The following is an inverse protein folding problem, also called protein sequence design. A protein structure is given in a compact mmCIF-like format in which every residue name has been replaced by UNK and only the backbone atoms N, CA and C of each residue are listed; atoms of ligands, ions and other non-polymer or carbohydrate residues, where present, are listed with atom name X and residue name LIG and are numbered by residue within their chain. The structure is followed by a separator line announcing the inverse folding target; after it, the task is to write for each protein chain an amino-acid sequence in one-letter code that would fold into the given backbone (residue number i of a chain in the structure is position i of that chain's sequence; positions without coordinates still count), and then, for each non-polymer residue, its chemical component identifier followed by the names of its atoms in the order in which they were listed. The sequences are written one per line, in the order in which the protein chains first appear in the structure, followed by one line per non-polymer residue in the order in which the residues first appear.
data_IF_736251901496
#
_entry.id   IF_736251901496
#
_cell.length_a   1.000
_cell.length_b   1.000
_cell.length_c   1.000
_cell.angle_alpha   90.00
_cell.angle_beta   90.00
_cell.angle_gamma   90.00
#
_symmetry.space_group_name_H-M   'P 1'
#
loop_
_entity.id
_entity.type
_entity.pdbx_description
1 polymer ?
#
# COMPACT_ATOMS: atom_id res chain seq x y z
N UNK A 1 -12.55 6.02 -1.32
CA UNK A 1 -12.38 5.40 -0.47
C UNK A 1 -11.14 5.22 -0.69
N UNK A 2 -9.94 6.11 0.12
CA UNK A 2 -8.94 5.83 -0.32
C UNK A 2 -7.85 4.24 -0.42
N UNK A 3 -6.77 4.45 -0.98
CA UNK A 3 -6.09 3.61 -1.22
C UNK A 3 -5.80 3.06 0.10
N UNK A 4 -5.32 3.18 1.03
CA UNK A 4 -5.28 2.96 1.97
C UNK A 4 -6.30 2.12 2.83
N UNK A 5 -7.10 2.91 2.71
CA UNK A 5 -8.18 2.30 3.83
C UNK A 5 -8.53 0.79 3.10
N UNK A 6 -8.69 0.98 1.80
CA UNK A 6 -9.30 -0.50 1.24
C UNK A 6 -8.15 -1.53 1.51
N UNK A 7 -6.85 -1.17 1.38
CA UNK A 7 -5.81 -1.78 2.06
C UNK A 7 -6.07 -2.61 3.41
N UNK A 8 -6.28 -1.62 4.00
CA UNK A 8 -6.75 -1.98 5.53
C UNK A 8 -8.07 -2.67 6.00
N UNK A 9 -8.77 -2.41 4.88
CA UNK A 9 -9.87 -3.67 5.02
C UNK A 9 -9.80 -4.78 4.86
N UNK A 10 -9.05 -4.87 2.94
CA UNK A 10 -8.37 -5.99 2.99
C UNK A 10 -7.89 -7.19 3.94
N UNK A 11 -6.72 -6.32 4.57
CA UNK A 11 -6.23 -6.77 5.57
C UNK A 11 -6.72 -7.53 6.77
N UNK A 12 -7.64 -6.60 7.28
CA UNK A 12 -8.66 -7.15 8.02
C UNK A 12 -8.47 -6.09 9.04
N UNK A 13 -8.28 -4.74 9.35
CA UNK A 13 -7.97 -4.01 9.86
C UNK A 13 -6.68 -3.10 10.14
N UNK A 14 -6.59 -2.19 10.64
CA UNK A 14 -5.14 -1.76 10.70
C UNK A 14 -3.82 -2.12 11.80
N UNK A 15 -4.47 -3.02 12.85
CA UNK A 15 -3.49 -3.76 13.51
C UNK A 15 -2.91 -4.96 12.51
N UNK A 16 -4.34 -4.97 11.76
CA UNK A 16 -3.25 -6.92 11.11
C UNK A 16 -2.53 -6.29 9.92
N UNK A 17 -3.08 -5.23 9.11
CA UNK A 17 -1.90 -4.83 8.29
C UNK A 17 -0.53 -4.25 8.60
N UNK A 18 -0.53 -3.82 9.94
CA UNK A 18 0.57 -3.30 10.60
C UNK A 18 1.43 -4.26 11.12
N UNK A 19 0.84 -5.80 11.58
CA UNK A 19 1.67 -6.87 11.81
C UNK A 19 1.93 -7.55 10.56
N UNK A 20 1.66 -7.80 9.59
CA UNK A 20 2.19 -7.95 8.53
C UNK A 20 3.10 -7.42 7.32
N UNK A 21 3.31 -6.12 7.89
CA UNK A 21 4.20 -5.16 7.33
C UNK A 21 5.12 -4.88 8.26
N UNK A 22 4.94 -6.12 9.68
CA UNK A 22 6.22 -5.68 10.40
C UNK A 22 5.95 -4.51 10.98
N UNK A 23 5.18 -3.68 11.31
CA UNK A 23 5.54 -2.42 11.89
C UNK A 23 4.34 -2.10 12.91
N UNK A 24 4.01 -0.96 13.76
CA UNK A 24 2.73 -1.04 14.31
C UNK A 24 1.94 -0.28 14.10
N UNK A 25 1.01 -0.51 14.96
CA UNK A 25 -0.29 0.12 14.54
C UNK A 25 -0.46 1.35 14.43
N UNK A 26 0.13 2.17 15.43
CA UNK A 26 0.32 3.53 15.31
C UNK A 26 0.76 4.07 14.06
N UNK A 27 2.02 2.90 13.27
CA UNK A 27 2.37 3.56 12.13
C UNK A 27 1.77 3.72 11.17
N UNK A 28 0.48 2.84 10.32
CA UNK A 28 -0.55 2.65 10.18
C UNK A 28 -1.15 3.81 10.45
N UNK A 29 -1.75 3.88 11.76
CA UNK A 29 -2.60 5.09 11.74
C UNK A 29 -2.31 6.51 11.50
N UNK A 30 -0.90 6.60 11.74
CA UNK A 30 -0.53 7.70 11.08
C UNK A 30 -0.60 8.24 9.52
N UNK A 31 0.11 7.06 9.17
CA UNK A 31 -0.37 6.89 7.17
C UNK A 31 -1.36 7.46 7.22
N UNK A 32 -2.67 6.96 8.02
CA UNK A 32 -4.24 7.53 7.77
C UNK A 32 -4.72 8.67 7.88
N UNK A 33 -4.22 8.89 8.93
CA UNK A 33 -4.84 10.30 9.48
C UNK A 33 -4.19 12.14 9.42
N UNK A 34 -2.81 11.15 9.50
CA UNK A 34 -1.28 12.46 9.49
C UNK A 34 -1.36 12.56 8.34
N UNK A 35 -0.75 11.51 7.65
CA UNK A 35 -0.46 11.88 6.08
C UNK A 35 -1.69 11.79 5.45
N UNK A 36 -2.58 12.13 5.24
CA UNK A 36 -3.72 11.86 4.45
C UNK A 36 -3.49 10.87 3.29
N UNK A 37 -3.65 9.33 4.15
CA UNK A 37 -3.37 8.57 3.73
C UNK A 37 -2.27 8.04 2.63
N UNK A 38 -1.31 9.00 2.64
CA UNK A 38 -0.53 8.52 1.74
C UNK A 38 0.59 7.80 2.60
N UNK A 39 1.28 6.89 1.82
CA UNK A 39 1.93 5.42 2.35
C UNK A 39 3.29 6.01 2.08
N UNK A 40 4.51 5.78 3.18
CA UNK A 40 5.96 5.82 2.68
C UNK A 40 6.34 5.34 1.11
N UNK A 41 7.03 5.63 0.45
CA UNK A 41 7.18 4.80 -1.20
C UNK A 41 7.89 3.34 -0.56
N UNK A 42 8.76 3.47 0.34
CA UNK A 42 9.50 1.80 0.65
C UNK A 42 7.83 0.68 1.39
N UNK A 43 7.15 1.72 1.53
CA UNK A 43 5.88 0.64 1.92
C UNK A 43 4.88 -0.02 0.98
N UNK A 44 4.95 1.25 -0.38
CA UNK A 44 3.94 0.66 -1.29
C UNK A 44 4.02 -0.83 -1.47
N UNK A 45 5.12 -1.54 -2.03
CA UNK A 45 5.37 -2.53 -2.59
C UNK A 45 4.82 -3.93 -1.83
N UNK A 46 5.11 -3.27 -0.51
CA UNK A 46 5.23 -4.42 0.86
C UNK A 46 3.49 -4.33 0.68
N UNK A 47 2.77 -3.55 1.12
CA UNK A 47 1.79 -3.42 1.49
C UNK A 47 0.49 -3.69 -0.38
N UNK A 48 1.17 -3.68 -1.40
CA UNK A 48 0.70 -4.76 -2.76
C UNK A 48 1.37 -5.98 -2.05
N UNK A 49 2.05 -6.53 -2.12
CA UNK A 49 2.46 -7.97 -1.96
C UNK A 49 1.29 -8.50 -1.19
N UNK A 50 0.85 -8.22 -0.01
CA UNK A 50 0.32 -8.11 1.32
C UNK A 50 -1.93 -8.35 1.02
N UNK A 51 -2.07 -7.13 0.49
CA UNK A 51 -3.24 -6.74 0.28
C UNK A 51 -4.47 -6.85 -1.75
N UNK A 52 -2.73 -6.69 -2.23
CA UNK A 52 -3.19 -6.30 -3.85
C UNK A 52 -3.36 -5.08 -4.09
N UNK A 53 -3.67 -4.33 -3.37
CA UNK A 53 -3.82 -3.31 -3.60
C UNK A 53 -2.42 -2.34 -4.15
N UNK A 54 -3.05 -2.31 -5.61
CA UNK A 54 -1.74 -1.26 -6.84
C UNK A 54 -0.76 -0.41 -6.23
N UNK A 55 0.01 -0.15 -6.58
CA UNK A 55 0.98 0.96 -6.30
C UNK A 55 0.61 1.81 -6.90
N UNK A 56 -0.08 2.04 -8.09
CA UNK A 56 -0.13 3.20 -8.52
C UNK A 56 -1.62 4.08 -7.86
N UNK A 57 -2.71 2.76 -7.10
CA UNK A 57 -3.11 3.35 -6.58
C UNK A 57 -2.90 3.75 -4.91
N UNK A 58 -1.82 3.39 -4.47
CA UNK A 58 -1.31 4.16 -3.26
C UNK A 58 -0.51 5.38 -3.33
N UNK A 59 0.36 5.28 -4.61
CA UNK A 59 0.88 6.62 -4.37
C UNK A 59 1.19 6.65 -6.23
N UNK A 60 -0.22 7.39 -6.72
CA UNK A 60 -0.37 7.98 -7.85
C UNK A 60 1.07 8.96 -8.38
N UNK A 61 1.30 9.95 -7.57
CA UNK A 61 2.20 10.26 -7.82
C UNK A 61 3.44 9.97 -8.00
N UNK A 62 3.99 8.80 -7.58
CA UNK A 62 5.00 8.00 -7.80
C UNK A 62 4.36 6.60 -8.95
N UNK A 63 3.77 6.28 -8.94
CA UNK A 63 3.51 5.19 -9.90
C UNK A 63 2.40 6.31 -10.90
N UNK A 64 3.19 6.76 -11.96
CA UNK A 64 1.69 7.37 -12.90
C UNK A 64 0.92 6.50 -13.53
N UNK A 65 1.42 5.30 -13.90
CA UNK A 65 0.52 3.94 -14.50
C UNK A 65 -0.27 2.46 -14.11
N UNK A 66 -1.09 2.67 -14.48
CA UNK A 66 -2.01 1.51 -13.39
C UNK A 66 -1.24 -0.07 -12.95
N UNK A 67 -0.35 -0.09 -14.20
CA UNK A 67 0.77 -0.99 -14.37
C UNK A 67 2.24 -0.62 -13.41
N UNK A 68 2.30 0.56 -13.37
CA UNK A 68 3.59 0.79 -12.77
C UNK A 68 3.83 0.46 -10.94
N UNK A 69 4.75 -0.48 -11.48
CA UNK A 69 5.48 -1.36 -9.82
C UNK A 69 5.03 -2.72 -9.65
N UNK A 70 4.49 -3.06 -10.60
CA UNK A 70 3.67 -4.55 -10.88
C UNK A 70 4.35 -5.08 -11.86
N UNK A 71 4.29 -6.86 -11.71
CA UNK A 71 5.26 -7.63 -12.12
C UNK A 71 4.84 -7.79 -13.54
N UNK A 72 5.57 -7.87 -14.65
CA UNK A 72 4.93 -7.96 -16.11
C UNK A 72 5.30 -9.00 -16.97
N UNK A 73 5.02 -9.92 -17.62
CA UNK A 73 5.54 -11.29 -18.32
C UNK A 73 6.93 -10.46 -19.53
N UNK A 74 6.40 -9.57 -19.85
CA UNK A 74 7.63 -8.48 -20.69
C UNK A 74 8.48 -8.43 -19.70
N UNK A 75 8.90 -8.13 -18.38
CA UNK A 75 9.94 -7.53 -17.92
C UNK A 75 10.90 -8.93 -17.61
N UNK A 76 10.64 -10.71 -18.04
CA UNK A 76 11.60 -11.52 -18.16
C UNK A 76 11.92 -11.97 -19.43
N UNK A 77 11.69 -11.10 -20.46
CA UNK A 77 12.07 -11.57 -22.00
C UNK A 77 13.67 -10.76 -21.76
#
# INVERSE_FOLDING_TARGET
MKALDKAISIAGGATRLAEMLDVSSMTVSHWRHRDDGVVPANRVIPIFNVTGVTPHELRPDLYLNPTDGLPTPESRA
#
